data_IF_246112955445
#
_entry.id   IF_246112955445
#
_cell.length_a   1.000
_cell.length_b   1.000
_cell.length_c   1.000
_cell.angle_alpha   90.00
_cell.angle_beta   90.00
_cell.angle_gamma   90.00
#
_symmetry.space_group_name_H-M   'P 1'
#
loop_
_entity.id
_entity.type
_entity.pdbx_description
1 polymer ?
#
# COMPACT_ATOMS: atom_id res chain seq x y z
N UNK A 1 6.79 23.89 23.86
CA UNK A 1 6.28 23.02 23.06
C UNK A 1 6.57 23.28 21.34
N UNK A 2 6.66 24.37 21.19
CA UNK A 2 7.72 24.01 19.50
C UNK A 2 8.80 23.69 19.34
N UNK A 3 9.83 23.66 20.72
CA UNK A 3 11.35 23.65 20.67
C UNK A 3 11.18 21.69 20.94
N UNK A 4 10.54 21.18 21.65
CA UNK A 4 9.90 19.57 21.51
C UNK A 4 9.60 18.61 20.57
N UNK A 5 8.52 19.39 19.80
CA UNK A 5 8.05 19.16 18.60
C UNK A 5 9.17 19.12 17.61
N UNK A 6 9.82 20.34 17.23
CA UNK A 6 11.27 20.13 16.61
C UNK A 6 11.95 18.88 16.76
N UNK A 7 12.26 18.92 18.16
CA UNK A 7 13.00 17.67 18.16
C UNK A 7 12.63 16.45 17.89
N UNK A 8 11.43 16.01 17.95
CA UNK A 8 10.65 14.47 17.55
C UNK A 8 10.39 14.44 16.16
N UNK A 9 10.25 16.27 15.74
CA UNK A 9 10.24 15.86 14.07
C UNK A 9 11.42 16.47 13.30
N UNK A 10 12.96 15.69 13.95
CA UNK A 10 14.32 16.02 13.22
C UNK A 10 14.31 15.54 11.90
N UNK A 11 15.07 15.87 11.10
CA UNK A 11 16.17 15.09 10.26
C UNK A 11 15.95 13.93 9.88
N UNK A 12 16.44 13.53 11.14
CA UNK A 12 16.89 11.80 11.15
C UNK A 12 15.78 11.15 11.12
N UNK A 13 14.16 11.62 11.39
CA UNK A 13 12.79 11.07 11.67
C UNK A 13 12.88 10.07 10.61
N UNK A 14 12.05 9.04 10.30
CA UNK A 14 11.89 8.26 9.38
C UNK A 14 10.32 8.28 9.42
N UNK A 15 9.63 8.50 8.64
CA UNK A 15 7.89 8.74 8.46
C UNK A 15 7.58 7.16 7.64
N UNK A 16 6.52 7.14 8.15
CA UNK A 16 6.08 6.21 7.29
C UNK A 16 5.01 6.71 6.47
N UNK A 17 4.75 6.02 5.13
CA UNK A 17 3.52 6.36 3.96
C UNK A 17 2.49 6.73 4.89
N UNK A 18 1.93 5.82 5.67
CA UNK A 18 0.70 6.29 6.19
C UNK A 18 0.69 7.15 6.98
N UNK A 19 1.72 7.00 8.06
CA UNK A 19 1.50 8.66 8.77
C UNK A 19 1.35 9.49 8.17
N UNK A 20 2.28 9.60 6.67
CA UNK A 20 1.84 11.20 6.33
C UNK A 20 0.71 11.79 5.79
N UNK A 21 -0.20 10.20 5.10
CA UNK A 21 -1.62 10.24 4.71
C UNK A 21 -2.40 10.31 5.63
N UNK A 22 -2.09 9.53 7.12
CA UNK A 22 -2.81 10.21 8.22
C UNK A 22 -3.07 11.11 8.55
N UNK A 23 -1.75 12.45 8.31
CA UNK A 23 -1.45 13.94 8.87
C UNK A 23 -1.96 14.78 7.78
N UNK A 24 -2.04 14.13 6.21
CA UNK A 24 -2.56 14.83 5.51
C UNK A 24 -4.35 14.94 5.21
N UNK A 25 -5.11 13.79 5.82
CA UNK A 25 -6.14 13.63 5.90
C UNK A 25 -6.63 14.08 6.94
N UNK A 26 -6.43 13.80 8.36
CA UNK A 26 -6.80 14.65 9.55
C UNK A 26 -5.49 15.08 10.33
N UNK A 27 -5.20 16.04 10.73
CA UNK A 27 -3.92 16.36 11.52
C UNK A 27 -4.42 16.04 12.91
N UNK A 28 -5.56 16.26 13.31
CA UNK A 28 -5.98 15.94 14.23
C UNK A 28 -5.89 15.04 14.83
N UNK A 29 -6.18 13.72 13.61
CA UNK A 29 -6.46 11.90 14.46
C UNK A 29 -4.72 12.07 14.62
N UNK A 30 -3.92 12.12 13.79
CA UNK A 30 -2.47 11.99 13.95
C UNK A 30 -1.81 12.60 15.14
N UNK A 31 -2.25 13.76 15.38
CA UNK A 31 -1.86 14.05 16.87
C UNK A 31 -2.65 13.12 17.98
N UNK A 32 -3.56 12.65 18.46
CA UNK A 32 -4.23 12.50 19.16
C UNK A 32 -3.48 10.65 18.94
N UNK A 33 -3.35 9.84 18.21
CA UNK A 33 -2.61 8.68 18.08
C UNK A 33 -1.33 8.40 18.46
N UNK A 34 -0.23 9.53 17.26
CA UNK A 34 1.12 9.60 17.32
C UNK A 34 1.56 10.40 18.52
N UNK A 35 1.13 11.30 18.92
CA UNK A 35 1.97 12.37 19.84
C UNK A 35 1.38 11.88 21.18
N UNK A 36 -0.01 11.90 21.09
CA UNK A 36 -0.33 11.88 22.47
C UNK A 36 -0.26 10.19 23.21
N UNK A 37 -0.46 9.33 21.87
CA UNK A 37 -0.84 7.93 22.35
C UNK A 37 -1.88 7.47 22.32
N UNK A 38 -3.06 8.52 22.15
CA UNK A 38 -4.56 7.64 22.93
C UNK A 38 -5.10 6.70 21.32
N UNK A 39 -5.46 5.72 22.54
CA UNK A 39 -5.82 4.37 21.73
C UNK A 39 -7.61 4.46 21.95
N UNK A 40 -7.86 3.66 20.56
CA UNK A 40 -9.33 3.74 20.37
C UNK A 40 -9.49 3.21 21.80
N UNK A 41 -10.68 2.87 22.67
CA UNK A 41 -11.32 1.92 23.43
C UNK A 41 -11.81 0.85 22.79
N UNK A 42 -10.93 -0.30 23.23
CA UNK A 42 -11.66 -1.60 22.37
C UNK A 42 -12.46 -2.12 23.10
N UNK A 43 -13.45 -1.67 21.98
CA UNK A 43 -14.90 -2.29 22.42
C UNK A 43 -15.06 -4.13 22.13
N UNK A 44 -15.60 -4.73 23.17
CA UNK A 44 -15.66 -6.14 23.12
C UNK A 44 -16.29 -6.66 21.37
N UNK A 45 -16.03 -6.45 20.75
CA UNK A 45 -16.86 -6.82 19.25
C UNK A 45 -16.35 -7.94 19.42
N UNK A 46 -17.25 -8.90 18.94
CA UNK A 46 -17.83 -10.56 18.29
C UNK A 46 -16.80 -10.66 17.47
N UNK A 47 -17.26 -9.58 16.67
CA UNK A 47 -16.31 -9.32 14.87
C UNK A 47 -15.39 -9.76 15.05
N UNK A 48 -14.78 -10.27 14.03
CA UNK A 48 -13.08 -10.54 13.30
C UNK A 48 -12.76 -8.87 13.31
N UNK A 49 -11.60 -8.57 13.25
CA UNK A 49 -11.49 -7.12 13.10
C UNK A 49 -10.68 -7.08 11.84
N UNK A 50 -11.09 -6.31 11.25
CA UNK A 50 -11.01 -6.15 9.23
C UNK A 50 -9.64 -5.40 9.35
N UNK A 51 -8.88 -5.20 10.03
CA UNK A 51 -7.32 -4.98 10.16
C UNK A 51 -6.62 -6.24 10.08
N UNK A 52 -6.85 -7.21 11.03
CA UNK A 52 -6.20 -8.55 11.50
C UNK A 52 -6.40 -9.15 9.80
N UNK A 53 -7.72 -9.20 9.68
CA UNK A 53 -8.00 -10.16 8.07
C UNK A 53 -7.24 -9.32 7.20
N UNK A 54 -7.26 -8.58 7.06
CA UNK A 54 -6.62 -7.33 5.75
C UNK A 54 -4.72 -7.73 6.34
N UNK A 55 -4.21 -7.57 7.20
CA UNK A 55 -3.16 -8.11 7.21
C UNK A 55 -2.40 -10.01 7.05
N UNK A 56 -3.84 -10.67 7.63
CA UNK A 56 -3.85 -11.78 6.95
C UNK A 56 -3.71 -12.40 5.60
N UNK A 57 -4.64 -11.72 5.21
CA UNK A 57 -4.83 -11.49 3.80
C UNK A 57 -3.51 -11.38 2.57
N UNK A 58 -2.35 -10.58 2.98
CA UNK A 58 -1.63 -9.69 2.30
C UNK A 58 -0.36 -11.34 2.68
N UNK A 59 -0.39 -11.90 4.14
CA UNK A 59 0.51 -12.73 4.06
C UNK A 59 0.21 -13.61 3.68
N UNK A 60 -1.09 -14.27 3.26
CA UNK A 60 -1.33 -15.62 2.99
C UNK A 60 -0.86 -15.48 1.27
N UNK A 61 -1.14 -14.21 0.43
CA UNK A 61 -0.84 -14.31 -1.26
C UNK A 61 0.66 -14.05 -0.94
N UNK A 62 1.58 -13.19 -0.25
CA UNK A 62 2.69 -13.74 -0.32
C UNK A 62 2.85 -14.59 -0.02
N UNK A 63 2.77 -15.61 0.81
CA UNK A 63 3.30 -16.90 0.78
C UNK A 63 2.64 -18.08 -0.16
N UNK A 64 1.83 -17.24 -0.95
CA UNK A 64 0.94 -18.24 -1.88
C UNK A 64 2.07 -17.97 -3.04
N UNK A 65 2.23 -16.45 -3.15
CA UNK A 65 3.14 -16.84 -4.45
C UNK A 65 4.67 -16.80 -4.11
N UNK A 66 5.12 -16.80 -3.32
CA UNK A 66 6.49 -17.77 -2.88
C UNK A 66 6.56 -18.91 -3.54
N UNK A 67 5.50 -19.60 -2.32
CA UNK A 67 5.18 -21.27 -2.68
C UNK A 67 5.19 -21.33 -3.84
N UNK A 68 4.40 -20.86 -5.03
CA UNK A 68 4.76 -21.11 -6.52
C UNK A 68 5.77 -20.79 -7.20
N UNK A 69 6.54 -19.47 -6.99
CA UNK A 69 7.50 -19.73 -6.84
C UNK A 69 8.93 -20.57 -6.89
N UNK A 70 8.79 -21.12 -5.92
CA UNK A 70 9.39 -22.16 -5.22
C UNK A 70 9.10 -23.17 -6.54
N UNK A 71 7.93 -24.07 -6.49
CA UNK A 71 7.66 -24.96 -7.19
C UNK A 71 8.01 -25.24 -8.41
N UNK A 72 7.90 -23.80 -9.08
CA UNK A 72 7.95 -23.39 -10.40
C UNK A 72 9.35 -23.15 -10.53
N UNK A 73 10.53 -22.39 -9.92
CA UNK A 73 11.82 -22.65 -10.07
C UNK A 73 12.21 -21.24 -10.47
N UNK A 74 10.89 -20.22 -11.00
CA UNK A 74 10.87 -19.43 -11.51
C UNK A 74 10.03 -18.46 -10.98
N UNK A 75 9.58 -16.76 -11.37
CA UNK A 75 8.47 -15.81 -11.40
C UNK A 75 7.65 -16.67 -12.00
N UNK A 76 5.90 -16.97 -11.37
CA UNK A 76 4.92 -18.08 -12.09
C UNK A 76 3.90 -17.09 -11.58
N UNK A 77 2.42 -16.85 -12.73
CA UNK A 77 1.64 -16.40 -11.98
C UNK A 77 0.60 -18.10 -11.83
N UNK A 78 -0.21 -17.64 -10.80
CA UNK A 78 -1.78 -18.63 -10.84
C UNK A 78 -2.22 -18.76 -11.72
N UNK A 79 -2.23 -18.08 -12.84
CA UNK A 79 -3.05 -18.81 -13.64
C UNK A 79 -2.26 -19.43 -14.87
N UNK A 80 -0.65 -19.65 -14.73
CA UNK A 80 -0.45 -20.79 -14.95
C UNK A 80 -0.55 -22.60 -14.29
N UNK A 81 -0.86 -22.13 -13.74
CA UNK A 81 -1.56 -23.46 -12.45
C UNK A 81 -3.31 -23.81 -13.75
N UNK A 82 -3.63 -25.20 -13.66
CA UNK A 82 -4.75 -25.81 -13.58
C UNK A 82 -5.90 -25.10 -12.31
N UNK A 83 -7.08 -24.82 -11.98
CA UNK A 83 -7.51 -24.79 -11.03
C UNK A 83 -7.77 -25.59 -9.80
N UNK A 84 -7.56 -26.96 -10.34
CA UNK A 84 -7.54 -27.82 -9.07
C UNK A 84 -6.10 -28.12 -8.71
N UNK A 85 -5.04 -27.51 -9.43
CA UNK A 85 -3.76 -27.37 -8.78
C UNK A 85 -3.24 -26.36 -8.12
N UNK A 86 -4.21 -24.94 -8.62
CA UNK A 86 -4.32 -23.75 -7.60
C UNK A 86 -5.07 -24.31 -6.50
N UNK A 87 -6.06 -24.72 -6.09
CA UNK A 87 -6.71 -25.13 -4.91
C UNK A 87 -6.26 -25.77 -4.04
N UNK A 88 -5.08 -26.97 -4.46
CA UNK A 88 -3.79 -27.59 -3.78
C UNK A 88 -3.11 -26.71 -3.35
N UNK A 89 -2.52 -26.42 -3.69
CA UNK A 89 -1.74 -24.95 -3.40
C UNK A 89 -2.10 -24.00 -2.26
N UNK A 90 -3.44 -23.11 -2.54
CA UNK A 90 -4.04 -22.44 -1.81
C UNK A 90 -3.75 -23.30 -0.31
N UNK A 91 -4.54 -24.44 -0.33
CA UNK A 91 -4.76 -25.50 0.75
C UNK A 91 -3.35 -25.88 1.62
N UNK A 92 -2.31 -25.59 0.75
CA UNK A 92 -1.11 -26.33 1.40
C UNK A 92 -0.37 -24.67 2.29
N UNK A 93 -0.70 -23.62 1.46
CA UNK A 93 -0.52 -22.77 2.47
C UNK A 93 -1.41 -22.03 3.11
N UNK A 94 -2.42 -22.14 3.29
CA UNK A 94 -3.45 -21.80 4.58
C UNK A 94 -2.71 -22.48 5.35
N UNK A 95 -3.03 -23.74 5.55
CA UNK A 95 -2.15 -24.86 6.61
C UNK A 95 -0.94 -24.20 7.46
N UNK A 96 -0.05 -23.99 6.24
CA UNK A 96 1.53 -23.42 6.38
C UNK A 96 1.08 -21.88 7.63
N UNK A 97 0.14 -21.16 7.15
CA UNK A 97 0.49 -20.00 6.89
C UNK A 97 -0.77 -19.19 8.27
N UNK A 98 -1.92 -19.89 8.10
CA UNK A 98 -3.23 -19.43 8.84
C UNK A 98 -2.80 -19.81 10.20
N UNK A 99 -2.97 -18.66 11.11
CA UNK A 99 -3.10 -18.98 12.68
C UNK A 99 -3.55 -20.29 13.45
N UNK A 100 -3.28 -21.14 14.12
CA UNK A 100 -3.67 -22.54 14.49
C UNK A 100 -5.04 -22.32 15.29
N UNK A 101 -6.08 -23.11 15.35
CA UNK A 101 -7.40 -22.86 15.40
C UNK A 101 -7.04 -23.27 17.46
N UNK A 102 -7.80 -22.22 17.69
CA UNK A 102 -7.90 -21.55 18.99
C UNK A 102 -8.90 -22.83 20.50
N UNK A 103 -8.08 -23.07 21.35
CA UNK A 103 -8.81 -24.16 22.17
C UNK A 103 -10.14 -23.58 22.70
N UNK A 104 -10.17 -22.00 23.22
CA UNK A 104 -11.65 -21.94 23.33
C UNK A 104 -12.67 -21.55 22.71
N UNK A 105 -13.82 -22.70 22.58
CA UNK A 105 -14.70 -22.84 21.97
C UNK A 105 -15.48 -21.82 21.05
N UNK A 106 -15.63 -20.36 21.94
CA UNK A 106 -16.12 -19.07 20.66
C UNK A 106 -14.98 -18.97 20.20
N UNK A 107 -13.67 -18.63 20.33
CA UNK A 107 -12.59 -18.21 19.09
C UNK A 107 -12.44 -19.41 18.25
N UNK A 108 -12.83 -20.42 18.70
CA UNK A 108 -12.54 -21.60 17.79
C UNK A 108 -13.50 -21.41 16.72
N UNK A 109 -15.06 -21.03 17.08
CA UNK A 109 -16.37 -20.45 16.15
C UNK A 109 -15.63 -19.54 15.49
N UNK A 110 -15.12 -18.29 15.83
CA UNK A 110 -14.75 -17.42 14.98
C UNK A 110 -13.95 -17.64 13.71
N UNK A 111 -12.87 -18.37 14.56
CA UNK A 111 -11.74 -18.42 13.71
C UNK A 111 -11.98 -19.70 12.51
N UNK A 112 -12.93 -20.31 12.75
CA UNK A 112 -13.42 -21.33 11.31
C UNK A 112 -14.16 -19.93 10.46
N UNK A 113 -15.17 -19.13 11.08
CA UNK A 113 -15.53 -18.87 10.06
C UNK A 113 -14.47 -17.29 9.22
N UNK A 114 -13.78 -17.06 9.95
CA UNK A 114 -12.41 -15.99 9.37
C UNK A 114 -11.90 -16.67 8.30
N UNK A 115 -11.25 -18.27 8.47
CA UNK A 115 -10.76 -19.39 7.73
C UNK A 115 -12.08 -19.49 6.50
N UNK A 116 -12.97 -19.54 6.69
CA UNK A 116 -14.03 -19.89 5.57
C UNK A 116 -13.68 -18.19 4.54
N UNK A 117 -14.10 -17.34 5.20
CA UNK A 117 -14.07 -16.04 4.48
C UNK A 117 -13.02 -15.93 3.77
N UNK A 118 -11.99 -16.21 4.37
CA UNK A 118 -10.72 -15.49 3.75
C UNK A 118 -10.68 -17.05 2.60
N UNK A 119 -10.48 -18.23 2.77
CA UNK A 119 -10.38 -19.04 1.57
C UNK A 119 -11.45 -18.62 0.52
N UNK A 120 -12.89 -18.30 0.64
CA UNK A 120 -13.64 -18.00 -0.67
C UNK A 120 -12.78 -16.83 -1.43
N UNK A 121 -12.25 -15.61 -0.46
CA UNK A 121 -11.63 -14.90 -1.19
C UNK A 121 -10.30 -14.97 -1.88
N UNK A 122 -9.60 -16.05 -1.49
CA UNK A 122 -8.16 -16.09 -2.15
C UNK A 122 -8.85 -17.72 -3.16
N UNK A 123 -9.76 -18.27 -3.19
CA UNK A 123 -10.64 -19.05 -4.79
C UNK A 123 -10.81 -17.83 -5.45
N UNK A 124 -11.00 -16.64 -5.20
CA UNK A 124 -11.77 -16.15 -6.50
C UNK A 124 -10.65 -15.22 -6.53
N UNK A 125 -9.67 -15.06 -6.53
CA UNK A 125 -8.12 -14.89 -6.45
C UNK A 125 -7.68 -15.09 -8.02
N UNK A 126 -7.57 -16.49 -7.84
CA UNK A 126 -7.32 -17.42 -9.41
C UNK A 126 -8.01 -16.67 -10.57
N UNK A 127 -9.29 -16.50 -10.57
CA UNK A 127 -9.89 -15.63 -11.52
C UNK A 127 -9.35 -14.37 -12.04
N UNK A 128 -8.74 -13.88 -10.51
CA UNK A 128 -8.75 -12.13 -10.79
C UNK A 128 -7.16 -12.19 -11.59
N UNK A 129 -6.05 -13.12 -11.02
CA UNK A 129 -5.06 -13.31 -11.48
C UNK A 129 -4.66 -13.44 -13.54
N UNK A 130 -6.15 -15.09 -13.41
CA UNK A 130 -6.32 -14.68 -15.02
C UNK A 130 -6.33 -13.32 -16.04
N UNK A 131 -7.44 -12.91 -15.62
CA UNK A 131 -7.49 -12.06 -16.14
C UNK A 131 -6.65 -10.64 -16.04
N UNK A 132 -5.98 -10.62 -15.18
CA UNK A 132 -4.97 -9.42 -14.94
C UNK A 132 -3.81 -9.83 -16.02
N UNK A 133 -3.00 -11.55 -16.27
CA UNK A 133 -2.38 -11.84 -16.97
C UNK A 133 -2.89 -11.51 -18.71
N UNK A 134 -4.00 -11.85 -18.87
CA UNK A 134 -4.66 -12.18 -20.04
C UNK A 134 -4.54 -9.90 -20.54
N UNK A 135 -4.87 -9.58 -19.47
CA UNK A 135 -4.63 -7.71 -19.82
C UNK A 135 -2.78 -7.42 -20.31
N UNK A 136 -2.19 -8.32 -19.44
CA UNK A 136 -0.61 -7.95 -19.75
C UNK A 136 -0.01 -8.01 -20.61
N UNK A 137 -0.77 -9.48 -21.24
CA UNK A 137 -0.35 -10.14 -22.65
C UNK A 137 0.20 -9.06 -24.26
N UNK A 138 -1.53 -8.28 -23.69
CA UNK A 138 -1.49 -7.26 -24.75
C UNK A 138 -0.39 -6.23 -25.33
N UNK A 139 0.52 -6.22 -24.10
CA UNK A 139 1.43 -4.47 -23.87
C UNK A 139 2.78 -5.41 -23.91
N UNK A 140 3.25 -6.24 -23.91
CA UNK A 140 4.76 -6.89 -23.38
C UNK A 140 5.19 -8.15 -24.07
N UNK A 141 6.39 -7.85 -24.51
CA UNK A 141 7.22 -9.16 -25.15
C UNK A 141 6.98 -10.02 -24.14
N UNK A 142 7.44 -10.19 -22.57
CA UNK A 142 7.48 -10.80 -21.69
C UNK A 142 6.43 -10.20 -20.78
N UNK A 143 5.10 -10.89 -20.28
CA UNK A 143 3.92 -9.79 -19.41
C UNK A 143 4.92 -10.24 -18.05
N UNK A 144 4.79 -9.01 -17.58
CA UNK A 144 5.33 -9.09 -15.56
C UNK A 144 4.82 -9.84 -15.04
N UNK A 145 5.53 -10.67 -14.59
CA UNK A 145 5.13 -12.03 -13.55
C UNK A 145 5.77 -11.44 -11.80
N UNK A 146 4.49 -11.99 -10.96
CA UNK A 146 4.95 -11.78 -9.33
C UNK A 146 6.39 -11.96 -9.18
N UNK A 147 7.00 -11.13 -8.45
CA UNK A 147 8.39 -11.77 -8.47
C UNK A 147 8.92 -11.53 -7.06
N UNK A 148 8.32 -10.21 -6.31
CA UNK A 148 9.00 -9.83 -5.14
C UNK A 148 7.73 -9.36 -4.37
N UNK A 149 8.39 -10.08 -3.31
CA UNK A 149 6.41 -9.76 -2.09
C UNK A 149 6.73 -9.16 -0.35
N UNK A 150 6.19 -8.04 0.38
CA UNK A 150 6.28 -7.59 1.08
C UNK A 150 8.07 -6.94 1.16
N UNK A 151 7.78 -6.52 0.42
CA UNK A 151 9.39 -5.04 0.35
C UNK A 151 9.47 -4.43 0.92
N UNK A 152 10.50 -4.42 1.90
CA UNK A 152 10.50 -3.28 3.11
C UNK A 152 11.31 -2.30 2.62
N UNK A 153 11.44 -1.12 2.96
CA UNK A 153 12.29 0.00 2.76
C UNK A 153 12.62 0.72 3.93
N UNK A 154 13.62 1.45 4.83
CA UNK A 154 13.67 1.90 5.45
C UNK A 154 13.30 1.75 7.09
N UNK A 155 12.49 0.49 7.04
CA UNK A 155 12.60 -0.10 8.86
C UNK A 155 12.20 -1.48 8.39
N UNK A 156 12.58 -2.28 8.90
CA UNK A 156 12.49 -3.78 9.78
C UNK A 156 12.48 -4.51 8.15
N UNK A 157 14.09 -4.34 7.63
CA UNK A 157 14.25 -5.52 6.26
C UNK A 157 13.81 -6.82 6.90
N UNK A 158 12.84 -7.16 5.99
CA UNK A 158 13.25 -8.88 6.00
C UNK A 158 13.93 -9.47 5.07
N UNK A 159 13.90 -10.59 5.46
CA UNK A 159 15.09 -11.61 4.39
C UNK A 159 15.35 -12.22 3.39
N UNK A 160 14.58 -10.65 2.61
CA UNK A 160 14.08 -10.69 1.18
C UNK A 160 15.07 -9.88 0.49
N UNK A 161 15.87 -10.17 -0.73
CA UNK A 161 17.14 -9.67 -1.38
C UNK A 161 16.84 -8.27 -1.32
N UNK A 162 15.53 -7.70 -2.07
CA UNK A 162 14.94 -6.67 -2.48
C UNK A 162 15.05 -5.40 -1.24
N UNK A 163 14.61 -6.31 -0.25
CA UNK A 163 14.20 -5.14 0.96
C UNK A 163 15.45 -4.61 1.15
N UNK A 164 15.66 -3.25 1.83
CA UNK A 164 16.28 -2.36 2.51
C UNK A 164 15.82 -1.78 4.06
N UNK A 165 17.02 -1.74 4.81
CA UNK A 165 16.88 -0.46 5.74
C UNK A 165 17.43 0.87 5.55
N UNK A 166 17.64 1.02 4.66
CA UNK A 166 17.88 2.20 4.12
C UNK A 166 16.27 2.46 3.98
N UNK A 167 15.81 3.91 4.00
CA UNK A 167 14.76 4.74 4.00
C UNK A 167 14.67 5.41 2.98
N UNK A 168 13.99 4.93 2.13
CA UNK A 168 13.61 5.88 0.69
C UNK A 168 14.02 7.60 1.26
N UNK A 169 14.65 8.20 0.73
CA UNK A 169 14.94 9.91 0.35
C UNK A 169 14.12 10.73 -0.41
N UNK A 170 13.10 11.48 0.02
CA UNK A 170 12.46 12.44 -1.04
C UNK A 170 12.72 13.76 -0.79
N UNK A 171 13.05 13.94 -1.79
CA UNK A 171 13.93 15.72 -1.87
C UNK A 171 12.71 16.79 -2.56
N UNK A 172 12.66 17.88 -1.91
CA UNK A 172 12.00 19.38 -2.79
C UNK A 172 13.19 20.22 -2.14
N UNK A 173 13.84 20.96 -3.32
CA UNK A 173 14.86 22.04 -3.27
C UNK A 173 15.76 21.34 -2.41
N UNK A 174 16.21 22.15 -1.35
CA UNK A 174 17.02 21.65 -0.12
C UNK A 174 16.68 20.69 0.75
N UNK A 175 15.68 20.36 0.30
CA UNK A 175 14.70 19.94 2.19
C UNK A 175 15.14 18.75 1.99
N UNK A 176 15.07 17.01 2.64
CA UNK A 176 15.14 15.62 2.29
C UNK A 176 14.21 15.51 3.69
N UNK A 177 13.26 14.30 3.63
CA UNK A 177 12.75 13.47 3.99
C UNK A 177 12.94 12.03 4.13
N UNK A 178 13.01 11.62 5.04
CA UNK A 178 13.02 10.02 5.15
C UNK A 178 11.59 9.68 4.93
N UNK A 179 11.58 8.60 4.54
CA UNK A 179 10.59 7.69 4.16
C UNK A 179 10.68 6.27 4.34
N UNK A 180 9.35 5.38 5.00
CA UNK A 180 9.74 4.19 5.06
C UNK A 180 8.49 3.66 4.48
N UNK A 181 8.13 2.01 4.02
CA UNK A 181 7.09 1.67 3.56
C UNK A 181 7.23 0.36 3.31
N UNK A 182 6.37 -0.80 2.58
CA UNK A 182 6.38 -2.13 2.64
C UNK A 182 5.44 -2.10 1.15
N UNK A 183 5.99 -2.57 0.29
CA UNK A 183 5.21 -2.77 -1.10
C UNK A 183 5.14 -4.68 -1.22
N UNK A 184 3.56 -4.49 -1.46
CA UNK A 184 2.95 -5.92 -1.06
C UNK A 184 3.66 -6.77 -2.35
N UNK A 185 3.54 -6.04 -3.44
CA UNK A 185 3.88 -6.91 -4.59
C UNK A 185 4.31 -6.14 -5.57
N UNK A 186 5.82 -7.09 -6.37
CA UNK A 186 6.20 -5.81 -7.36
C UNK A 186 6.30 -7.11 -8.50
N UNK A 187 6.06 -7.26 -9.40
CA UNK A 187 5.94 -7.95 -10.91
C UNK A 187 7.20 -7.28 -12.05
N UNK A 188 7.91 -8.60 -12.03
CA UNK A 188 9.06 -8.01 -13.06
C UNK A 188 8.61 -8.84 -15.25
N UNK A 189 8.98 -7.76 -15.82
CA UNK A 189 8.83 -8.45 -17.23
C UNK A 189 9.88 -7.65 -18.27
N UNK A 190 9.61 -8.03 -19.85
CA UNK A 190 10.06 -7.25 -20.33
C UNK A 190 9.18 -6.56 -21.64
N UNK A 191 9.84 -5.57 -22.17
CA UNK A 191 8.98 -4.46 -22.68
C UNK A 191 10.40 -4.01 -23.42
N UNK A 192 9.78 -3.59 -24.76
CA UNK A 192 10.88 -2.62 -26.04
C UNK A 192 12.65 -2.98 -25.37
N UNK A 193 12.76 -4.42 -25.08
CA UNK A 193 14.36 -5.00 -24.63
C UNK A 193 14.63 -4.35 -23.59
N UNK A 194 13.87 -3.83 -22.52
CA UNK A 194 13.98 -3.37 -21.38
C UNK A 194 13.06 -3.90 -20.04
N UNK A 195 13.88 -4.24 -19.02
CA UNK A 195 13.22 -4.82 -17.81
C UNK A 195 12.19 -3.72 -17.49
N UNK A 196 10.62 -4.01 -16.95
CA UNK A 196 10.00 -3.50 -16.89
C UNK A 196 9.47 -3.96 -15.45
N UNK A 197 8.54 -3.16 -14.43
CA UNK A 197 8.23 -3.50 -13.39
C UNK A 197 6.71 -2.99 -13.29
N UNK A 198 5.90 -3.64 -12.40
CA UNK A 198 4.88 -3.44 -12.17
C UNK A 198 4.64 -3.27 -10.26
N UNK A 199 3.69 -2.34 -9.70
CA UNK A 199 3.94 -1.93 -8.14
C UNK A 199 2.75 -2.24 -7.72
N UNK A 200 2.01 -3.64 -7.43
CA UNK A 200 0.92 -3.70 -6.66
C UNK A 200 0.53 -3.45 -5.10
N UNK A 201 -0.70 -3.06 -4.66
CA UNK A 201 -0.97 -3.32 -3.53
C UNK A 201 -2.36 -3.69 -3.33
N UNK A 202 -2.32 -4.59 -2.33
CA UNK A 202 -3.60 -5.31 -2.10
C UNK A 202 -4.71 -4.70 -1.22
N UNK A 203 -5.91 -4.66 -1.33
CA UNK A 203 -7.03 -3.79 -0.90
C UNK A 203 -8.21 -5.08 -0.31
N UNK A 204 -9.02 -4.73 1.14
CA UNK A 204 -9.41 -5.86 1.02
C UNK A 204 -10.83 -4.98 1.25
N UNK A 205 -10.63 -3.60 1.13
CA UNK A 205 -11.98 -2.89 0.51
C UNK A 205 -11.69 -1.81 -0.48
N UNK A 206 -12.77 -0.92 -0.60
CA UNK A 206 -12.69 -0.09 -1.96
C UNK A 206 -11.10 0.69 -1.85
N UNK A 207 -10.95 0.56 -3.27
CA UNK A 207 -9.56 1.20 -3.39
C UNK A 207 -10.04 2.54 -4.15
N UNK A 208 -9.58 4.21 -4.27
CA UNK A 208 -9.00 4.96 -5.47
C UNK A 208 -7.91 4.94 -6.08
N UNK A 209 -7.96 5.12 -7.21
CA UNK A 209 -7.10 5.53 -8.15
C UNK A 209 -6.67 6.78 -7.61
N UNK A 210 -4.90 7.22 -7.65
CA UNK A 210 -4.27 8.09 -6.96
C UNK A 210 -4.99 9.33 -8.09
N UNK A 211 -5.08 10.24 -7.61
CA UNK A 211 -4.85 11.45 -8.96
C UNK A 211 -4.03 12.66 -8.57
N UNK A 212 -3.68 13.24 -9.33
CA UNK A 212 -2.60 14.54 -8.91
C UNK A 212 -3.33 15.54 -7.49
N UNK A 213 -4.16 15.51 -7.45
CA UNK A 213 -4.72 16.93 -7.26
C UNK A 213 -4.58 16.10 -5.33
N UNK A 214 -4.60 14.43 -5.45
CA UNK A 214 -5.21 14.12 -4.20
C UNK A 214 -3.65 13.76 -3.73
N UNK A 215 -2.48 14.18 -4.69
CA UNK A 215 -1.11 13.42 -3.84
C UNK A 215 -0.41 14.84 -4.00
N UNK A 216 -0.92 15.78 -4.62
CA UNK A 216 -0.83 17.70 -4.40
C UNK A 216 -1.22 17.97 -2.62
N UNK A 217 -2.20 17.12 -2.37
CA UNK A 217 -2.73 16.94 -0.71
C UNK A 217 -2.23 16.67 0.08
N UNK A 218 -1.49 15.48 -0.32
CA UNK A 218 -0.67 14.08 0.46
C UNK A 218 -1.52 13.48 0.74
N UNK A 219 -2.54 13.26 0.70
CA UNK A 219 -3.64 11.90 0.81
C UNK A 219 -3.76 10.58 0.21
N UNK A 220 -3.16 10.85 -0.92
CA UNK A 220 -2.80 9.54 -1.76
C UNK A 220 -1.49 9.51 -2.71
N UNK A 221 -0.36 9.23 -1.04
CA UNK A 221 1.00 8.52 -1.15
C UNK A 221 1.62 7.78 -1.67
N UNK A 222 0.87 6.62 -1.48
CA UNK A 222 1.61 5.04 -1.11
C UNK A 222 1.84 4.44 -2.20
N UNK A 223 0.92 4.94 -3.54
CA UNK A 223 1.34 4.00 -4.56
C UNK A 223 2.65 5.01 -5.51
N UNK A 224 2.69 6.43 -5.39
CA UNK A 224 3.55 7.04 -5.89
C UNK A 224 4.77 6.43 -5.19
N UNK A 225 5.09 7.16 -3.87
CA UNK A 225 6.15 6.47 -3.13
C UNK A 225 6.52 4.91 -3.08
N UNK A 226 5.32 4.11 -3.33
CA UNK A 226 6.15 2.60 -3.92
C UNK A 226 6.57 2.81 -4.89
N UNK A 227 6.08 3.62 -6.00
CA UNK A 227 6.97 3.59 -7.48
C UNK A 227 8.27 3.60 -7.59
N UNK A 228 8.52 5.23 -6.59
CA UNK A 228 9.91 5.49 -6.58
C UNK A 228 10.78 4.63 -5.67
N UNK A 229 10.14 4.04 -4.86
CA UNK A 229 11.23 2.81 -3.71
C UNK A 229 11.85 2.10 -4.56
N UNK A 230 10.37 1.49 -5.33
CA UNK A 230 10.55 0.38 -6.04
C UNK A 230 11.84 0.71 -7.01
N UNK A 231 11.74 1.61 -7.83
CA UNK A 231 12.81 2.16 -8.90
C UNK A 231 14.02 2.47 -8.53
N UNK A 232 14.39 2.58 -6.36
CA UNK A 232 15.59 2.98 -6.95
C UNK A 232 16.11 1.45 -6.15
N UNK A 233 15.35 0.71 -5.45
CA UNK A 233 15.60 -0.32 -4.71
C UNK A 233 15.73 -0.88 -6.42
N UNK A 234 15.30 -1.10 -7.48
CA UNK A 234 15.36 -2.34 -8.34
C UNK A 234 17.07 -1.39 -9.39
N UNK A 235 17.13 0.10 -8.99
CA UNK A 235 17.98 0.35 -10.06
C UNK A 235 19.70 -0.32 -9.48
N UNK A 236 19.76 -1.37 -8.10
CA UNK A 236 20.93 -1.75 -8.14
C UNK A 236 21.43 -3.35 -8.58
N UNK A 237 19.64 -3.47 -8.77
CA UNK A 237 20.09 -4.97 -9.65
C UNK A 237 20.25 -5.07 -11.11
N UNK A 238 19.32 -4.40 -11.62
CA UNK A 238 18.98 -3.67 -13.03
C UNK A 238 18.19 -2.41 -13.78
N UNK A 239 18.72 -1.75 -14.71
CA UNK A 239 17.42 -0.39 -14.78
C UNK A 239 16.19 -0.96 -15.12
N UNK A 240 15.08 -1.01 -14.20
CA UNK A 240 13.89 -1.80 -14.68
C UNK A 240 13.27 -0.53 -14.92
N UNK A 241 12.01 -0.63 -15.38
CA UNK A 241 10.95 0.95 -15.74
C UNK A 241 9.75 0.40 -15.72
N UNK A 242 9.41 1.25 -14.37
CA UNK A 242 7.83 1.07 -13.97
C UNK A 242 6.49 1.28 -15.32
N UNK A 243 6.05 0.36 -15.79
CA UNK A 243 4.97 -0.02 -16.29
C UNK A 243 4.10 1.23 -15.85
N UNK A 244 2.98 0.07 -14.49
CA UNK A 244 2.12 0.21 -14.09
C UNK A 244 1.78 0.08 -12.74
N UNK A 245 1.15 0.94 -11.41
CA UNK A 245 1.16 0.83 -10.32
C UNK A 245 -0.75 0.96 -10.22
N UNK A 246 -1.14 -0.20 -9.38
CA UNK A 246 -1.94 0.02 -8.63
C UNK A 246 -2.58 -0.71 -7.52
N UNK A 247 -4.11 -0.74 -7.48
CA UNK A 247 -4.42 -1.50 -6.18
C UNK A 247 -5.52 -2.54 -6.54
N UNK A 248 -5.20 -3.35 -6.30
CA UNK A 248 -5.54 -4.74 -6.04
C UNK A 248 -6.64 -5.09 -5.03
N UNK A 249 -7.86 -4.89 -5.54
CA UNK A 249 -9.23 -5.35 -4.61
C UNK A 249 -9.56 -6.77 -4.60
N UNK A 250 -8.88 -7.19 -3.60
CA UNK A 250 -8.85 -8.78 -3.33
C UNK A 250 -10.45 -9.36 -3.21
N UNK A 251 -11.33 -8.64 -2.61
CA UNK A 251 -12.84 -8.71 -2.29
C UNK A 251 -14.04 -8.68 -3.79
N UNK A 252 -13.10 -8.11 -4.66
CA UNK A 252 -14.00 -7.42 -5.65
C UNK A 252 -13.59 -7.78 -7.05
N UNK A 253 -13.14 -7.19 -7.76
CA UNK A 253 -12.91 -6.67 -9.10
C UNK A 253 -11.50 -7.27 -9.59
N UNK A 254 -10.86 -7.75 -8.43
CA UNK A 254 -9.10 -7.64 -8.72
C UNK A 254 -8.23 -6.32 -8.70
N UNK A 255 -7.48 -6.64 -9.94
CA UNK A 255 -6.59 -5.17 -10.72
C UNK A 255 -7.78 -4.92 -11.85
N UNK A 256 -7.29 -3.33 -11.62
CA UNK A 256 -8.40 -2.89 -13.09
C UNK A 256 -6.91 -1.76 -13.67
N UNK A 257 -6.84 -2.66 -15.08
CA UNK A 257 -5.84 -1.26 -15.69
C UNK A 257 -6.53 0.03 -16.01
N UNK A 258 -7.93 0.50 -15.77
CA UNK A 258 -8.21 1.81 -16.04
C UNK A 258 -8.13 2.45 -14.50
N UNK A 259 -8.15 1.89 -13.65
CA UNK A 259 -7.93 2.17 -11.84
C UNK A 259 -6.77 2.54 -11.53
N UNK A 260 -5.87 2.34 -12.47
CA UNK A 260 -4.04 1.87 -12.30
C UNK A 260 -3.42 3.06 -13.00
N UNK A 261 -2.69 3.40 -12.37
CA UNK A 261 -1.37 4.42 -12.88
C UNK A 261 -0.74 4.15 -13.62
N UNK A 262 -0.33 4.64 -15.10
CA UNK A 262 0.05 4.34 -16.16
C UNK A 262 1.18 4.80 -16.22
N UNK A 263 2.69 4.64 -15.90
CA UNK A 263 3.85 5.27 -15.47
C UNK A 263 4.60 5.13 -17.11
N UNK A 264 5.00 4.44 -17.32
CA UNK A 264 5.43 4.30 -19.08
C UNK A 264 4.68 3.45 -19.88
N UNK A 265 4.44 4.18 -21.48
CA UNK A 265 4.17 3.18 -22.35
C UNK A 265 5.26 3.02 -23.33
N UNK A 266 4.38 1.99 -24.44
CA UNK A 266 5.89 1.87 -25.53
C UNK A 266 5.18 2.44 -26.60
N UNK A 267 5.84 3.58 -26.77
CA UNK A 267 5.61 4.51 -28.29
C UNK A 267 6.60 3.73 -29.36
N UNK A 268 6.47 3.66 -30.44
CA UNK A 268 7.47 3.51 -31.72
C UNK A 268 8.65 2.16 -31.22
N UNK A 269 8.62 1.60 -30.14
CA UNK A 269 9.47 0.66 -29.43
C UNK A 269 10.25 0.81 -28.41
N UNK A 270 10.26 2.49 -28.22
CA UNK A 270 10.73 2.95 -26.97
C UNK A 270 9.73 2.68 -25.73
N UNK A 271 10.77 2.58 -24.82
CA UNK A 271 9.87 3.61 -23.27
C UNK A 271 9.31 4.77 -22.88
N UNK A 272 8.41 5.71 -22.90
CA UNK A 272 8.55 7.05 -22.62
C UNK A 272 7.23 7.14 -21.22
N UNK A 273 7.96 7.94 -20.57
CA UNK A 273 7.02 8.51 -19.15
C UNK A 273 5.84 9.14 -19.74
N UNK A 274 4.85 8.63 -18.99
CA UNK A 274 3.50 9.60 -19.37
C UNK A 274 3.07 10.83 -18.91
N UNK A 275 3.22 11.54 -19.23
CA UNK A 275 2.81 13.29 -18.57
C UNK A 275 1.68 13.35 -17.17
N UNK A 276 0.94 12.50 -17.06
CA UNK A 276 0.82 12.22 -15.85
C UNK A 276 1.17 12.13 -14.71
N UNK A 277 2.44 11.10 -14.66
CA UNK A 277 3.65 10.06 -14.19
C UNK A 277 4.52 11.20 -13.54
N UNK A 278 5.00 12.22 -15.15
CA UNK A 278 5.91 13.24 -15.14
C UNK A 278 5.76 14.14 -13.51
N UNK A 279 4.22 14.62 -14.29
CA UNK A 279 3.49 15.68 -12.52
C UNK A 279 3.47 15.29 -11.66
N UNK A 280 2.92 13.77 -11.29
CA UNK A 280 2.90 13.26 -10.19
C UNK A 280 3.88 13.02 -9.33
N UNK A 281 4.95 12.47 -10.20
CA UNK A 281 6.52 12.28 -9.61
C UNK A 281 7.14 13.45 -8.96
N UNK A 282 7.08 14.54 -9.64
CA UNK A 282 7.62 15.57 -9.10
C UNK A 282 6.73 16.56 -7.84
N UNK A 283 5.28 16.53 -7.93
CA UNK A 283 4.56 16.78 -6.66
C UNK A 283 4.72 15.61 -5.68
N UNK A 284 4.79 14.70 -5.48
CA UNK A 284 5.43 13.90 -4.51
C UNK A 284 6.43 14.51 -3.20
N UNK A 285 7.42 14.76 -3.82
CA UNK A 285 8.82 15.86 -3.02
C UNK A 285 7.95 16.81 -2.24
N UNK A 286 7.65 17.53 -2.95
CA UNK A 286 6.50 18.73 -2.33
C UNK A 286 5.91 18.72 -1.56
N UNK A 287 4.95 17.79 -1.44
CA UNK A 287 3.85 17.28 -0.74
C UNK A 287 4.24 16.76 0.87
N UNK A 288 5.24 15.79 0.13
CA UNK A 288 5.60 15.39 1.75
C UNK A 288 6.67 16.10 2.57
N UNK A 289 7.44 16.73 1.90
CA UNK A 289 8.12 18.03 2.45
C UNK A 289 7.17 19.15 3.33
N UNK A 290 6.20 19.59 2.12
CA UNK A 290 5.27 20.34 3.16
C UNK A 290 4.36 19.93 4.16
N UNK A 291 4.22 18.82 4.26
CA UNK A 291 3.29 17.78 4.93
C UNK A 291 4.02 17.74 6.92
N UNK A 292 5.54 17.75 6.90
CA UNK A 292 6.77 17.11 7.48
C UNK A 292 6.83 19.18 8.13
N UNK A 293 6.50 19.83 7.21
CA UNK A 293 7.32 21.26 8.12
C UNK A 293 6.02 21.91 8.39
N UNK A 294 4.58 21.20 8.11
CA UNK A 294 3.17 21.35 8.94
C UNK A 294 3.29 20.96 10.17
N UNK A 295 3.99 19.52 10.25
CA UNK A 295 4.01 18.97 11.74
C UNK A 295 5.45 19.67 12.44
N UNK A 296 6.18 20.18 12.01
CA UNK A 296 7.56 20.64 12.85
C UNK A 296 6.66 22.22 13.31
N UNK A 297 5.75 22.76 12.48
CA UNK A 297 4.67 24.27 12.97
C UNK A 297 4.18 24.26 13.98
N UNK A 298 4.00 22.46 14.72
CA UNK A 298 2.51 21.63 15.22
C UNK A 298 1.69 22.35 14.49
N UNK A 299 0.81 22.44 13.54
CA UNK A 299 -0.20 22.15 12.80
C UNK A 299 -1.26 21.03 13.06
N UNK A 300 -1.48 20.80 14.31
CA UNK A 300 -2.77 19.71 14.29
C UNK A 300 -4.26 20.49 14.72
N UNK A 301 -4.33 20.83 13.90
CA UNK A 301 -6.06 21.84 14.17
C UNK A 301 -6.81 20.41 12.96
N UNK A 302 -8.05 20.65 13.74
CA UNK A 302 -9.56 19.60 13.73
C UNK A 302 -10.07 20.31 12.41
N UNK A 303 -9.61 19.15 11.41
CA UNK A 303 -10.08 19.27 9.72
C UNK A 303 -9.95 17.58 9.45
N UNK A 304 -10.98 17.66 8.54
CA UNK A 304 -10.64 16.07 7.89
C UNK A 304 -11.39 16.34 6.36
N UNK A 305 -10.19 15.46 5.37
CA UNK A 305 -10.62 15.41 4.21
C UNK A 305 -11.94 14.30 3.68
N UNK A 306 -12.32 13.28 4.79
CA UNK A 306 -13.12 12.60 4.77
C UNK A 306 -14.56 13.08 5.43
N UNK A 307 -15.64 13.41 4.07
CA UNK A 307 -16.80 13.91 4.94
C UNK A 307 -17.27 13.16 5.92
N UNK A 308 -17.53 11.68 5.57
CA UNK A 308 -18.06 10.67 6.61
C UNK A 308 -17.16 10.57 8.12
N UNK A 309 -16.17 11.25 8.11
CA UNK A 309 -15.17 10.70 9.30
C UNK A 309 -15.61 10.91 10.54
N UNK A 310 -16.87 11.38 10.94
CA UNK A 310 -17.69 11.30 11.91
C UNK A 310 -18.38 10.20 12.27
N UNK A 311 -18.79 9.41 11.23
CA UNK A 311 -19.57 8.11 11.30
C UNK A 311 -18.59 7.01 11.62
N UNK A 312 -17.23 6.38 11.36
CA UNK A 312 -16.22 5.22 11.53
C UNK A 312 -15.36 6.31 12.38
N UNK A 313 -14.67 7.73 12.98
CA UNK A 313 -13.82 7.85 14.01
C UNK A 313 -13.81 7.43 15.34
N UNK A 314 -13.12 6.49 15.74
CA UNK A 314 -12.71 6.44 17.05
C UNK A 314 -12.81 7.61 18.21
N UNK A 315 -12.36 9.22 17.56
CA UNK A 315 -12.51 10.25 17.71
C UNK A 315 -13.45 11.05 17.85
N UNK A 316 -14.73 10.91 17.37
CA UNK A 316 -15.44 11.93 17.16
C UNK A 316 -15.97 12.19 17.88
N UNK A 317 -16.13 12.13 19.37
CA UNK A 317 -17.02 12.72 20.55
C UNK A 317 -15.73 13.86 21.34
N UNK A 318 -14.05 13.75 20.88
CA UNK A 318 -13.79 14.52 21.11
C UNK A 318 -13.04 15.78 20.66
N UNK A 319 -12.99 15.59 19.24
CA UNK A 319 -12.59 16.51 17.50
C UNK A 319 -13.37 17.46 18.21
N UNK A 320 -15.08 17.06 18.23
CA UNK A 320 -16.10 18.24 17.37
C UNK A 320 -15.72 19.38 16.06
N UNK A 321 -15.50 18.00 15.04
CA UNK A 321 -15.51 18.34 13.88
C UNK A 321 -16.60 19.13 13.51
N UNK A 322 -17.89 18.34 13.85
CA UNK A 322 -19.31 19.19 13.13
C UNK A 322 -19.14 20.25 13.51
N UNK A 323 -18.76 20.72 14.91
CA UNK A 323 -18.45 22.26 15.35
C UNK A 323 -17.87 22.97 14.52
N UNK A 324 -16.79 22.63 14.11
CA UNK A 324 -15.91 23.85 13.39
C UNK A 324 -16.88 23.81 11.60
N UNK A 325 -16.73 22.90 11.39
CA UNK A 325 -17.35 22.76 9.99
C UNK A 325 -19.00 23.65 9.91
N UNK A 326 -19.64 23.76 11.21
CA UNK A 326 -20.96 24.41 11.30
C UNK A 326 -20.55 26.15 11.12
N UNK A 327 -18.93 25.79 11.63
CA UNK A 327 -18.06 28.11 12.23
C UNK A 327 -17.91 28.03 10.55
N UNK A 328 -17.95 27.33 9.53
CA UNK A 328 -17.08 27.37 8.30
C UNK A 328 -15.71 27.37 8.58
N UNK A 329 -14.82 27.32 9.51
CA UNK A 329 -13.99 27.66 10.00
C UNK A 329 -12.65 26.70 8.31
N UNK A 330 -11.73 27.37 8.04
CA UNK A 330 -11.09 26.95 7.37
C UNK A 330 -9.70 26.49 7.69
N UNK A 331 -8.60 25.45 7.36
CA UNK A 331 -7.85 24.86 7.92
C UNK A 331 -6.88 26.56 7.71
N UNK A 332 -5.71 26.35 8.37
CA UNK A 332 -4.97 27.72 7.68
C UNK A 332 -4.09 27.15 6.96
N UNK A 333 -3.59 28.36 6.31
CA UNK A 333 -2.70 28.12 5.08
C UNK A 333 -1.23 27.72 4.99
#
# INVERSE_FOLDING_TARGET
ALAWLSGWFNDRRIYSVSELEQYACCPFDFFASHILGVEPLVELEVATDVLERGRLVHELLAALHKTLNQKMGRPASPAELDYEQYLELLEEVIEQTFPPKPKQPLKAALWQIELHVIRRLLEGYYQQCVAYDSCQQEHCQQPPKPTWFEVSFGRGANDQELSSDEPFTVQDERKAVRVSGRIDRIDLGRAADRTVFNVLDYKTGGAKKPELADVQLGISLQLPVYVLAANELLSRLDNAYPLLAGYWTVKNEGFSANKALKLYEQIDGKLEITDAWSKMREEVGKSIVRLVQRMRRGLFYVFSHDDQCTQNCPLKTVCRINQVRWLEKQPPV
#
